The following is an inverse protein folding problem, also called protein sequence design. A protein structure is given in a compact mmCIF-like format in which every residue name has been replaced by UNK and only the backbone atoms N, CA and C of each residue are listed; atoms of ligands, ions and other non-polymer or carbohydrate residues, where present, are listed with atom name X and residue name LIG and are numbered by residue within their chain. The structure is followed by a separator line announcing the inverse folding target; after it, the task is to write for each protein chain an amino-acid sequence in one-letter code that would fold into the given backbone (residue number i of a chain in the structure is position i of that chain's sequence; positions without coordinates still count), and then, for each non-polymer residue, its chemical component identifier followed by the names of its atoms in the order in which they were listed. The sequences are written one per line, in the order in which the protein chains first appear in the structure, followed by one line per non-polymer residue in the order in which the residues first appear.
data_IF_147648358644
#
_entry.id   IF_147648358644
#
_cell.length_a   1.000
_cell.length_b   1.000
_cell.length_c   1.000
_cell.angle_alpha   90.00
_cell.angle_beta   90.00
_cell.angle_gamma   90.00
#
_symmetry.space_group_name_H-M   'P 1'
#
loop_
_entity.id
_entity.type
_entity.pdbx_description
1 polymer ?
#
# COMPACT_ATOMS: atom_id res chain seq x y z
N UNK A 1 13.34 7.73 4.65
CA UNK A 1 12.58 6.54 5.75
C UNK A 1 11.90 6.56 6.34
N UNK A 2 12.20 6.60 7.47
CA UNK A 2 11.77 6.81 8.92
C UNK A 2 10.25 7.72 8.49
N UNK A 3 10.03 8.88 7.93
CA UNK A 3 8.69 9.83 7.82
C UNK A 3 7.46 8.93 6.97
N UNK A 4 8.26 8.20 6.11
CA UNK A 4 7.20 7.26 5.37
C UNK A 4 6.40 6.48 6.26
N UNK A 5 7.40 5.43 7.30
CA UNK A 5 7.29 4.52 8.19
C UNK A 5 6.28 5.46 9.81
N UNK A 6 6.25 6.63 9.79
CA UNK A 6 5.85 7.25 10.95
C UNK A 6 4.56 7.56 10.37
N UNK A 7 4.18 7.78 8.97
CA UNK A 7 2.98 7.98 8.46
C UNK A 7 2.30 7.41 8.16
N UNK A 8 2.51 6.12 7.90
CA UNK A 8 1.90 4.80 7.54
C UNK A 8 1.86 4.04 9.32
N UNK A 9 2.42 4.14 9.95
CA UNK A 9 1.62 3.91 11.45
C UNK A 9 1.07 4.59 11.98
N UNK A 10 0.93 5.98 11.76
CA UNK A 10 -0.37 7.11 12.17
C UNK A 10 -1.16 6.70 11.45
N UNK A 11 -1.32 6.38 10.22
CA UNK A 11 -2.41 5.74 9.35
C UNK A 11 -2.95 4.32 10.38
N UNK A 12 -2.22 3.64 10.08
CA UNK A 12 -2.88 2.56 10.66
C UNK A 12 -3.58 2.30 12.28
N UNK A 13 -2.72 3.54 12.88
CA UNK A 13 -3.41 3.88 14.36
C UNK A 13 -4.72 4.14 14.65
N UNK A 14 -4.92 5.81 13.80
CA UNK A 14 -5.92 6.32 14.00
C UNK A 14 -6.83 5.32 13.30
N UNK A 15 -6.60 4.56 12.28
CA UNK A 15 -7.90 3.79 11.64
C UNK A 15 -8.43 2.63 12.55
N UNK A 16 -7.42 1.82 13.41
CA UNK A 16 -7.37 0.82 14.49
C UNK A 16 -8.33 1.94 15.40
N UNK A 17 -8.29 3.34 15.77
CA UNK A 17 -9.08 3.66 17.09
C UNK A 17 -10.33 3.97 16.19
N UNK A 18 -10.53 4.84 15.50
CA UNK A 18 -11.98 4.48 14.66
C UNK A 18 -12.98 3.00 14.41
N UNK A 19 -12.15 2.13 14.14
CA UNK A 19 -12.71 0.42 13.96
C UNK A 19 -12.80 0.03 15.32
N UNK A 20 -11.63 0.28 16.15
CA UNK A 20 -12.04 -0.72 17.26
C UNK A 20 -12.82 -0.32 18.26
N UNK A 21 -12.80 1.56 18.72
CA UNK A 21 -13.68 2.33 19.23
C UNK A 21 -15.06 2.53 18.63
N UNK A 22 -14.74 3.35 17.92
CA UNK A 22 -16.36 3.81 16.74
C UNK A 22 -16.98 2.70 16.33
N UNK A 23 -16.66 1.38 15.99
CA UNK A 23 -18.04 0.19 15.79
C UNK A 23 -18.62 -0.27 17.61
N UNK A 24 -18.13 -0.27 18.06
CA UNK A 24 -18.57 -0.78 19.64
C UNK A 24 -19.89 0.58 19.66
N UNK A 25 -18.92 1.87 19.89
CA UNK A 25 -19.67 2.82 20.68
C UNK A 25 -20.88 3.12 19.60
N UNK A 26 -20.73 3.35 18.20
CA UNK A 26 -21.92 3.11 17.12
C UNK A 26 -23.25 2.37 17.75
N UNK A 27 -22.21 0.85 17.89
CA UNK A 27 -23.64 -0.05 18.08
C UNK A 27 -24.06 0.13 19.48
N UNK A 28 -23.00 0.29 20.81
CA UNK A 28 -23.84 1.31 21.70
C UNK A 28 -24.68 1.98 21.85
N UNK A 29 -24.69 2.96 20.75
CA UNK A 29 -25.60 4.09 20.72
C UNK A 29 -26.52 3.43 20.17
N UNK A 30 -26.76 2.66 19.27
CA UNK A 30 -27.81 2.20 18.00
C UNK A 30 -28.64 1.60 19.17
N UNK A 31 -28.11 0.75 20.09
CA UNK A 31 -28.54 -0.18 21.24
C UNK A 31 -29.47 0.79 22.35
N UNK A 32 -28.69 2.02 22.75
CA UNK A 32 -29.42 2.57 23.72
C UNK A 32 -30.65 3.29 23.09
N UNK A 33 -30.49 3.48 21.72
CA UNK A 33 -31.65 4.21 21.37
C UNK A 33 -32.92 3.74 20.77
N UNK A 34 -32.53 2.83 20.04
CA UNK A 34 -33.43 1.58 20.47
C UNK A 34 -34.25 0.82 21.97
N UNK A 35 -33.24 0.41 22.76
CA UNK A 35 -33.67 -0.31 24.22
C UNK A 35 -33.85 0.73 25.49
N UNK A 36 -33.70 1.95 25.47
CA UNK A 36 -33.65 3.27 26.22
C UNK A 36 -34.59 3.66 25.67
N UNK A 37 -34.89 4.68 24.35
CA UNK A 37 -35.66 5.13 24.00
C UNK A 37 -36.65 4.71 23.18
N UNK A 38 -36.89 3.67 23.25
CA UNK A 38 -37.71 2.97 22.75
C UNK A 38 -38.05 2.59 20.77
N UNK A 39 -36.76 3.88 20.49
CA UNK A 39 -37.23 3.98 18.87
C UNK A 39 -37.45 2.49 18.13
N UNK A 40 -38.32 2.28 17.06
CA UNK A 40 -38.53 1.00 16.25
C UNK A 40 -37.95 1.04 15.24
N UNK A 41 -36.22 0.91 15.37
CA UNK A 41 -35.64 0.72 13.94
C UNK A 41 -35.69 -0.38 13.78
N UNK A 42 -36.01 -1.07 12.37
CA UNK A 42 -36.01 -2.34 11.75
C UNK A 42 -34.49 -2.57 11.88
N UNK A 43 -34.12 -4.25 12.33
CA UNK A 43 -33.25 -4.92 12.58
C UNK A 43 -31.92 -4.60 11.48
N UNK A 44 -32.32 -4.62 10.29
CA UNK A 44 -31.80 -4.51 9.03
C UNK A 44 -31.28 -3.27 8.90
N UNK A 45 -30.73 -2.28 9.70
CA UNK A 45 -30.04 -1.26 9.95
C UNK A 45 -29.17 -1.68 11.19
N UNK A 46 -29.60 -2.53 12.30
CA UNK A 46 -28.29 -3.06 13.10
C UNK A 46 -27.42 -3.53 12.15
N UNK A 47 -28.15 -4.55 11.43
CA UNK A 47 -27.16 -5.86 10.41
C UNK A 47 -26.41 -4.58 9.17
N UNK A 48 -26.95 -3.66 8.89
CA UNK A 48 -26.31 -3.04 8.00
C UNK A 48 -24.96 -2.02 8.21
N UNK A 49 -25.21 -1.22 9.41
CA UNK A 49 -24.03 -0.40 10.16
C UNK A 49 -23.16 -1.92 10.47
N UNK A 50 -23.50 -2.65 11.07
CA UNK A 50 -22.42 -3.79 10.83
C UNK A 50 -21.94 -4.31 10.09
N UNK A 51 -22.43 -4.45 8.91
CA UNK A 51 -22.16 -4.76 7.29
C UNK A 51 -20.94 -4.01 7.02
N UNK A 52 -21.10 -2.11 6.70
CA UNK A 52 -19.96 -1.16 6.43
C UNK A 52 -18.92 -1.19 7.85
N UNK A 53 -19.39 -1.64 9.02
CA UNK A 53 -18.15 -1.30 9.14
C UNK A 53 -17.06 -2.55 9.22
N UNK A 54 -17.73 -3.75 9.06
CA UNK A 54 -16.82 -5.12 8.63
C UNK A 54 -16.51 -4.61 6.88
N UNK A 55 -17.17 -3.46 5.88
CA UNK A 55 -16.58 -3.39 4.78
C UNK A 55 -15.15 -2.50 4.73
N UNK A 56 -15.73 -1.26 5.77
CA UNK A 56 -14.29 -0.34 6.23
C UNK A 56 -13.01 -1.29 6.87
N UNK A 57 -13.58 -2.04 7.45
CA UNK A 57 -12.76 -3.17 8.42
C UNK A 57 -11.74 -3.73 7.13
N UNK A 58 -12.38 -4.29 6.25
CA UNK A 58 -11.95 -5.31 5.01
C UNK A 58 -11.27 -4.27 3.65
N UNK A 59 -11.44 -3.28 3.33
CA UNK A 59 -11.08 -2.30 2.99
C UNK A 59 -9.80 -2.17 2.93
N UNK A 60 -9.07 -1.73 4.00
CA UNK A 60 -7.74 -1.67 4.51
C UNK A 60 -6.99 -2.63 4.57
N UNK A 61 -7.21 -4.06 4.43
CA UNK A 61 -6.80 -5.60 4.36
C UNK A 61 -6.06 -5.87 2.69
N UNK A 62 -7.71 -5.68 1.83
CA UNK A 62 -7.41 -5.73 0.64
C UNK A 62 -6.42 -5.09 -0.50
N UNK A 63 -5.35 -5.76 -0.40
CA UNK A 63 -4.21 -4.92 -1.81
C UNK A 63 -4.63 -5.10 -2.77
N UNK A 64 -5.88 -4.59 -3.40
CA UNK A 64 -6.61 -4.58 -5.04
C UNK A 64 -6.50 -4.78 -5.99
N UNK A 65 -8.02 -4.82 -5.99
CA UNK A 65 -8.48 -6.02 -6.97
C UNK A 65 -9.88 -6.03 -7.47
N UNK A 66 -10.69 -7.06 -7.80
CA UNK A 66 -12.19 -7.16 -8.59
C UNK A 66 -12.88 -7.07 -7.12
N UNK A 67 -12.24 -7.61 -5.71
CA UNK A 67 -12.93 -7.25 -4.18
C UNK A 67 -12.84 -6.08 -3.86
N UNK A 68 -11.90 -5.33 -4.38
CA UNK A 68 -12.14 -3.94 -3.77
C UNK A 68 -13.20 -3.21 -4.76
N UNK A 69 -13.59 -3.00 -5.89
CA UNK A 69 -14.61 -2.76 -7.02
C UNK A 69 -16.12 -3.67 -6.71
N UNK A 70 -15.90 -4.35 -6.02
CA UNK A 70 -17.26 -5.29 -5.49
C UNK A 70 -17.61 -4.49 -4.42
N UNK A 71 -16.66 -4.36 -2.66
CA UNK A 71 -16.73 -3.72 -2.55
C UNK A 71 -17.28 -2.49 -2.00
N UNK A 72 -16.85 -1.66 -2.80
CA UNK A 72 -17.50 -0.43 -3.07
C UNK A 72 -18.76 -0.42 -3.66
N UNK A 73 -19.10 -0.82 -4.44
CA UNK A 73 -20.48 -1.32 -5.34
C UNK A 73 -21.16 -1.33 -3.91
N UNK A 74 -21.08 -2.55 -3.29
CA UNK A 74 -21.74 -2.94 -1.74
C UNK A 74 -21.97 -2.09 -1.29
N UNK A 75 -21.07 -1.05 -0.99
CA UNK A 75 -21.06 0.21 0.13
C UNK A 75 -22.06 1.36 -0.66
N UNK A 76 -22.01 1.44 -1.65
CA UNK A 76 -23.16 2.12 -2.78
C UNK A 76 -24.08 1.52 -3.07
N UNK A 77 -24.72 0.51 -2.26
CA UNK A 77 -26.19 -0.58 -2.46
C UNK A 77 -26.37 -0.22 -0.91
N UNK A 78 -25.92 -0.51 0.03
CA UNK A 78 -26.38 -0.46 1.56
C UNK A 78 -26.34 0.68 2.14
N UNK A 79 -25.28 2.21 2.05
CA UNK A 79 -25.92 3.34 2.42
C UNK A 79 -27.17 3.86 1.91
N UNK A 80 -27.78 3.99 0.78
CA UNK A 80 -29.15 4.54 0.09
C UNK A 80 -29.92 3.62 0.79
N UNK A 81 -29.75 1.92 1.42
CA UNK A 81 -30.78 1.42 2.43
C UNK A 81 -30.44 1.71 3.56
N UNK A 82 -29.87 1.90 4.24
CA UNK A 82 -29.37 2.70 5.19
C UNK A 82 -30.43 4.19 5.73
N UNK A 83 -29.79 4.43 4.53
CA UNK A 83 -30.46 5.82 4.44
C UNK A 83 -32.12 5.45 4.86
N UNK A 84 -32.40 4.91 3.61
CA UNK A 84 -33.89 4.84 3.40
C UNK A 84 -34.82 4.02 4.28
N UNK A 85 -33.84 2.73 5.40
CA UNK A 85 -34.81 2.70 6.91
C UNK A 85 -34.45 3.45 8.50
N UNK A 86 -33.27 4.68 7.90
CA UNK A 86 -33.21 5.53 8.68
C UNK A 86 -33.93 7.10 8.92
N UNK A 87 -34.21 6.87 7.86
CA UNK A 87 -34.61 8.66 7.12
C UNK A 87 -36.14 8.42 8.09
N UNK A 88 -36.88 7.66 8.22
CA UNK A 88 -38.29 8.11 8.97
C UNK A 88 -38.27 7.98 10.61
N UNK A 89 -36.77 7.59 10.87
CA UNK A 89 -36.86 8.07 12.69
C UNK A 89 -36.07 9.39 12.46
N UNK A 90 -34.77 9.74 11.69
CA UNK A 90 -34.34 10.88 11.74
C UNK A 90 -36.17 12.53 11.22
N UNK A 91 -36.78 11.91 10.49
CA UNK A 91 -38.18 12.99 10.28
C UNK A 91 -38.86 13.04 11.55
N UNK A 92 -38.88 12.03 12.08
CA UNK A 92 -39.89 12.24 13.62
C UNK A 92 -39.03 12.76 14.41
N UNK A 93 -37.66 12.90 14.58
CA UNK A 93 -36.78 13.35 15.81
C UNK A 93 -36.35 14.47 15.16
N UNK A 94 -35.90 14.73 14.14
CA UNK A 94 -35.96 16.46 13.62
C UNK A 94 -36.20 17.07 12.62
N UNK A 95 -37.27 16.34 12.12
CA UNK A 95 -38.21 17.07 10.55
C UNK A 95 -36.96 16.72 9.88
N UNK A 96 -37.36 16.72 8.35
CA UNK A 96 -37.31 16.49 7.10
C UNK A 96 -36.05 17.53 6.53
N UNK A 97 -36.02 18.55 7.81
CA UNK A 97 -35.82 19.61 7.55
C UNK A 97 -33.92 19.46 7.49
N UNK A 98 -34.40 19.03 9.03
CA UNK A 98 -32.79 19.09 9.58
C UNK A 98 -31.93 17.96 9.21
N UNK A 99 -32.69 16.76 7.85
CA UNK A 99 -31.62 16.03 7.00
C UNK A 99 -31.31 16.48 5.82
N UNK A 100 -31.80 17.43 5.75
CA UNK A 100 -31.06 18.54 4.08
C UNK A 100 -29.78 19.11 4.69
N UNK A 101 -29.90 19.52 6.17
CA UNK A 101 -28.85 20.03 6.26
C UNK A 101 -27.78 18.78 7.02
N UNK A 102 -27.96 18.05 7.43
CA UNK A 102 -27.07 16.91 7.46
C UNK A 102 -26.79 16.49 5.93
N UNK A 103 -27.06 15.96 5.49
CA UNK A 103 -26.61 16.11 4.04
C UNK A 103 -25.86 16.75 3.30
N UNK A 104 -26.27 18.51 3.47
CA UNK A 104 -25.37 19.39 3.07
C UNK A 104 -23.88 18.83 3.75
N UNK A 105 -23.92 18.73 5.08
CA UNK A 105 -22.61 18.79 6.07
C UNK A 105 -21.90 17.84 5.39
N UNK A 106 -22.81 16.36 4.84
CA UNK A 106 -21.91 15.11 4.40
C UNK A 106 -21.84 15.54 3.19
N UNK A 107 -22.13 16.34 2.23
CA UNK A 107 -22.38 16.20 0.89
C UNK A 107 -20.90 17.44 0.79
N UNK A 108 -20.82 18.51 1.48
CA UNK A 108 -19.35 19.35 1.78
C UNK A 108 -17.81 18.59 2.33
N UNK A 109 -18.28 17.61 3.17
CA UNK A 109 -17.11 16.72 4.26
C UNK A 109 -16.54 15.75 2.57
N UNK A 110 -17.85 15.19 1.78
CA UNK A 110 -16.94 14.20 1.34
C UNK A 110 -16.48 14.92 -0.33
N UNK A 111 -17.16 15.82 -0.63
CA UNK A 111 -17.37 16.31 -2.17
C UNK A 111 -16.46 17.39 -2.37
N UNK A 112 -16.01 18.64 -1.01
CA UNK A 112 -15.07 19.44 -1.41
C UNK A 112 -13.73 19.12 -1.52
N UNK A 113 -13.29 17.44 -1.08
CA UNK A 113 -12.12 17.44 -2.23
C UNK A 113 -11.98 17.73 -3.54
N UNK A 114 -12.82 18.11 -3.95
CA UNK A 114 -12.95 18.73 -5.41
C UNK A 114 -13.19 20.24 -5.65
N UNK A 115 -11.99 21.16 -6.37
CA UNK A 115 -11.92 22.16 -6.87
C UNK A 115 -13.40 23.42 -7.34
N UNK A 116 -13.93 23.51 -6.54
CA UNK A 116 -15.30 24.22 -6.73
C UNK A 116 -15.27 25.47 -6.50
N UNK A 117 -15.29 26.43 -7.40
CA UNK A 117 -15.28 27.91 -7.22
C UNK A 117 -16.34 28.61 -6.03
N UNK A 118 -15.75 29.47 -5.39
CA UNK A 118 -16.82 29.94 -4.36
C UNK A 118 -17.84 30.65 -4.80
N UNK A 119 -18.31 30.95 -5.68
CA UNK A 119 -19.55 31.27 -5.71
C UNK A 119 -20.67 30.14 -6.31
N UNK A 120 -20.14 29.03 -6.52
CA UNK A 120 -21.12 27.34 -6.93
C UNK A 120 -21.46 27.16 -5.74
N UNK A 121 -20.06 27.59 -4.44
CA UNK A 121 -20.88 27.23 -2.65
C UNK A 121 -21.98 27.81 -2.04
N UNK A 122 -21.95 29.30 -2.49
CA UNK A 122 -22.80 29.81 -2.44
C UNK A 122 -24.41 29.74 -2.83
N UNK A 123 -24.35 29.93 -4.28
CA UNK A 123 -25.14 29.09 -5.36
C UNK A 123 -26.13 28.07 -4.39
N UNK A 124 -24.95 26.86 -4.27
CA UNK A 124 -25.49 25.18 -3.15
C UNK A 124 -26.42 25.43 -1.97
N UNK A 125 -25.57 26.56 -1.16
CA UNK A 125 -26.10 26.79 -0.11
C UNK A 125 -27.32 27.35 0.07
N UNK A 126 -27.96 28.44 -0.94
CA UNK A 126 -29.21 29.08 -1.32
C UNK A 126 -30.10 28.20 -1.70
N UNK A 127 -29.77 27.28 -2.95
CA UNK A 127 -30.61 26.12 -2.86
C UNK A 127 -31.08 25.53 -2.35
N UNK A 128 -30.01 24.94 -1.59
CA UNK A 128 -30.51 23.70 -0.18
C UNK A 128 -31.25 24.38 1.00
N UNK A 129 -30.64 25.91 1.19
CA UNK A 129 -32.01 26.25 2.17
C UNK A 129 -33.10 26.92 1.78
N UNK A 130 -33.39 26.94 0.34
CA UNK A 130 -35.02 27.17 0.05
C UNK A 130 -35.38 25.78 -0.32
N UNK A 131 -34.88 24.78 -0.47
CA UNK A 131 -35.34 22.89 -0.44
C UNK A 131 -35.86 23.11 0.74
N UNK A 132 -34.78 23.11 1.87
CA UNK A 132 -35.05 22.89 3.17
C UNK A 132 -36.55 23.65 3.53
N UNK A 133 -36.40 24.74 3.40
CA UNK A 133 -37.69 25.73 3.76
C UNK A 133 -39.35 24.93 2.96
N UNK A 134 -38.81 24.60 1.33
CA UNK A 134 -39.79 24.35 1.26
C UNK A 134 -40.54 22.73 1.67
N UNK A 135 -39.33 21.65 1.91
CA UNK A 135 -39.88 20.89 2.96
C UNK A 135 -40.29 21.05 4.13
N UNK A 136 -39.96 21.76 4.90
CA UNK A 136 -40.93 22.13 6.31
C UNK A 136 -42.23 22.56 5.97
N UNK A 137 -42.60 23.29 4.91
CA UNK A 137 -43.62 24.08 4.40
C UNK A 137 -44.47 23.05 3.83
N UNK A 138 -44.03 21.78 3.13
CA UNK A 138 -44.59 20.64 2.85
C UNK A 138 -45.24 19.52 4.52
N UNK A 139 -43.74 19.48 5.50
CA UNK A 139 -44.50 18.70 6.24
C UNK A 139 -45.12 19.85 6.99
N UNK A 140 -45.49 20.65 7.47
CA UNK A 140 -46.01 21.39 7.92
C UNK A 140 -47.83 21.25 7.75
N UNK A 141 -47.76 21.19 5.95
CA UNK A 141 -49.03 21.01 5.58
C UNK A 141 -49.55 19.53 5.83
N UNK A 142 -48.91 18.31 6.34
CA UNK A 142 -49.13 17.43 6.57
C UNK A 142 -48.90 16.51 5.70
N UNK A 143 -47.73 16.63 4.31
CA UNK A 143 -47.69 15.88 3.67
C UNK A 143 -46.16 15.74 3.66
N UNK A 144 -46.22 14.12 3.79
CA UNK A 144 -45.77 13.29 4.58
C UNK A 144 -44.90 12.15 4.12
N UNK A 145 -43.87 11.48 3.26
CA UNK A 145 -44.11 10.12 2.24
C UNK A 145 -44.31 9.35 3.47
N UNK A 146 -45.05 8.24 3.02
CA UNK A 146 -46.22 7.17 3.62
C UNK A 146 -44.68 5.93 3.56
N UNK A 147 -44.74 5.67 4.83
CA UNK A 147 -43.64 4.50 5.10
C UNK A 147 -44.65 3.30 5.17
N UNK A 148 -44.32 2.01 4.36
CA UNK A 148 -45.65 0.99 4.64
C UNK A 148 -45.30 0.29 5.90
N UNK A 149 -44.32 0.70 6.52
CA UNK A 149 -43.68 -0.02 8.12
C UNK A 149 -43.91 0.85 9.30
N UNK A 150 -43.49 2.19 8.93
CA UNK A 150 -43.84 3.29 9.87
C UNK A 150 -44.81 4.52 9.51
N UNK A 151 -45.54 4.62 10.65
CA UNK A 151 -46.24 5.62 10.86
C UNK A 151 -45.16 7.24 11.33
N UNK A 152 -45.13 8.27 10.57
CA UNK A 152 -44.15 8.96 10.92
C UNK A 152 -45.93 10.34 11.53
N UNK A 153 -45.10 9.90 12.85
CA UNK A 153 -46.18 11.16 13.92
C UNK A 153 -44.95 12.52 14.18
N UNK A 154 -45.89 13.09 13.34
CA UNK A 154 -44.80 14.39 12.98
C UNK A 154 -45.63 15.35 14.04
N UNK A 155 -46.32 15.22 15.68
CA UNK A 155 -46.94 16.03 16.09
C UNK A 155 -45.91 17.10 16.46
N UNK A 156 -44.55 17.20 16.60
CA UNK A 156 -43.55 18.34 16.65
C UNK A 156 -43.81 19.14 15.42
N UNK A 157 -44.30 19.45 14.06
CA UNK A 157 -44.26 20.13 13.13
C UNK A 157 -45.79 21.15 13.36
N UNK A 158 -46.99 20.03 13.66
CA UNK A 158 -48.10 20.95 14.31
C UNK A 158 -48.16 21.90 15.12
N UNK A 159 -47.00 21.91 15.91
CA UNK A 159 -47.05 22.52 17.34
C UNK A 159 -46.11 24.08 16.61
N UNK A 160 -46.84 24.98 17.02
CA UNK A 160 -45.88 26.07 16.61
C UNK A 160 -44.50 26.42 16.90
N UNK A 161 -44.68 26.19 18.55
CA UNK A 161 -43.49 26.98 19.29
C UNK A 161 -41.82 25.81 18.51
N UNK A 162 -42.17 24.08 18.27
CA UNK A 162 -41.45 23.71 17.61
C UNK A 162 -41.23 23.92 16.09
N UNK A 163 -42.40 24.25 15.24
CA UNK A 163 -42.23 24.44 14.06
C UNK A 163 -41.00 25.74 13.99
N UNK A 164 -41.21 26.82 15.14
CA UNK A 164 -40.49 28.14 15.08
C UNK A 164 -38.83 27.74 15.51
N UNK A 165 -38.47 26.80 15.97
CA UNK A 165 -37.73 26.77 16.45
C UNK A 165 -37.04 25.29 15.60
N UNK A 166 -37.59 25.11 15.05
CA UNK A 166 -36.97 24.28 13.65
C UNK A 166 -36.15 25.59 12.67
N UNK A 167 -37.26 26.28 12.16
CA UNK A 167 -36.83 27.32 11.76
C UNK A 167 -35.86 28.51 12.24
N UNK A 168 -35.47 28.65 13.24
CA UNK A 168 -34.17 29.01 13.82
C UNK A 168 -33.19 27.83 13.95
N UNK A 169 -33.05 26.76 14.18
CA UNK A 169 -31.67 26.00 14.09
C UNK A 169 -31.65 25.95 12.49
N UNK A 170 -32.48 25.74 11.51
CA UNK A 170 -32.33 25.73 9.96
C UNK A 170 -31.60 27.78 9.36
N UNK A 171 -32.12 28.16 9.60
CA UNK A 171 -31.75 29.66 9.51
C UNK A 171 -30.16 29.50 10.03
N UNK A 172 -30.36 29.78 11.33
CA UNK A 172 -29.02 29.19 12.41
C UNK A 172 -27.87 29.05 12.11
N UNK A 173 -28.14 27.85 11.49
CA UNK A 173 -27.56 26.39 10.73
C UNK A 173 -27.01 27.10 9.43
N UNK A 174 -27.42 27.52 8.66
CA UNK A 174 -26.94 28.12 7.41
C UNK A 174 -26.26 28.78 7.48
N UNK A 175 -26.41 30.25 8.16
CA UNK A 175 -25.86 31.61 8.46
C UNK A 175 -24.59 31.05 8.95
N UNK A 176 -24.63 30.07 10.27
CA UNK A 176 -22.95 29.53 10.55
C UNK A 176 -22.43 29.02 9.41
N UNK A 177 -22.89 28.45 8.56
CA UNK A 177 -22.46 27.68 7.43
C UNK A 177 -21.86 28.99 6.69
N UNK A 178 -22.58 29.69 6.14
CA UNK A 178 -22.26 31.37 5.24
C UNK A 178 -20.92 31.71 5.81
N UNK A 179 -20.63 32.19 6.89
CA UNK A 179 -20.06 32.91 7.82
C UNK A 179 -18.77 32.38 7.90
N UNK A 180 -18.67 30.59 7.96
CA UNK A 180 -17.30 30.14 8.11
C UNK A 180 -17.24 29.06 6.93
N UNK A 181 -18.13 29.49 5.42
CA UNK A 181 -17.34 28.94 4.44
C UNK A 181 -15.66 29.90 3.95
N UNK A 182 -15.59 31.00 4.05
CA UNK A 182 -14.49 31.46 3.66
C UNK A 182 -13.71 30.62 4.90
N UNK A 183 -13.67 30.80 5.96
CA UNK A 183 -12.64 29.73 6.98
C UNK A 183 -12.03 28.12 6.34
N UNK A 184 -13.11 27.85 5.85
CA UNK A 184 -13.10 26.56 4.98
C UNK A 184 -12.23 26.47 3.90
N UNK A 185 -12.80 27.34 3.11
CA UNK A 185 -11.95 27.25 1.90
C UNK A 185 -10.30 27.89 1.72
N UNK A 186 -10.24 29.16 2.97
CA UNK A 186 -8.79 29.47 3.10
C UNK A 186 -7.41 28.01 3.67
N UNK A 187 -8.79 27.02 4.36
CA UNK A 187 -8.00 26.13 5.10
C UNK A 187 -7.40 24.95 4.29
N UNK A 188 -8.57 24.81 3.08
CA UNK A 188 -9.11 24.14 1.98
C UNK A 188 -7.38 24.07 0.89
N UNK A 189 -7.62 25.68 0.81
CA UNK A 189 -6.12 25.87 -0.11
C UNK A 189 -5.10 25.68 0.28
N UNK A 190 -4.64 26.33 1.62
CA UNK A 190 -3.53 26.19 2.26
C UNK A 190 -3.13 24.68 2.17
N UNK A 191 -4.20 23.58 2.43
CA UNK A 191 -3.74 22.05 2.26
C UNK A 191 -3.45 21.68 1.01
N UNK A 192 -3.92 22.51 -0.29
CA UNK A 192 -3.75 22.03 -1.60
C UNK A 192 -2.43 22.40 -2.07
N UNK A 193 -2.15 24.16 -1.67
CA UNK A 193 -0.86 24.55 -1.98
C UNK A 193 0.11 23.40 -1.36
N UNK A 194 0.66 22.88 -0.38
CA UNK A 194 0.79 22.53 0.71
C UNK A 194 1.10 20.91 -0.04
N UNK A 195 0.27 20.93 -0.34
CA UNK A 195 0.08 19.06 -1.29
C UNK A 195 1.12 19.12 -2.23
N UNK A 196 0.76 20.60 -3.35
CA UNK A 196 1.27 20.64 -4.31
C UNK A 196 2.82 20.98 -4.40
N UNK A 197 3.56 22.02 -3.06
CA UNK A 197 4.40 22.08 -2.76
C UNK A 197 4.95 20.58 -2.50
N UNK A 198 4.82 19.94 -1.56
CA UNK A 198 5.44 18.53 -1.10
C UNK A 198 5.76 17.53 -2.79
N UNK A 199 3.96 17.61 -3.50
CA UNK A 199 4.83 16.70 -4.73
C UNK A 199 5.51 17.37 -5.55
N UNK A 200 5.89 18.60 -5.77
CA UNK A 200 6.66 19.30 -6.45
C UNK A 200 8.17 18.76 -5.82
N UNK A 201 8.52 18.74 -4.96
CA UNK A 201 9.56 18.64 -3.86
C UNK A 201 10.00 17.01 -4.38
N UNK A 202 8.96 16.16 -3.93
CA UNK A 202 8.90 14.93 -4.36
C UNK A 202 9.64 14.54 -5.95
N UNK A 203 8.69 15.59 -6.95
CA UNK A 203 9.38 15.08 -8.40
C UNK A 203 10.99 15.89 -8.52
N UNK A 204 11.43 17.04 -7.84
CA UNK A 204 12.73 17.24 -7.86
C UNK A 204 13.89 15.94 -7.29
N UNK A 205 12.88 15.67 -6.11
CA UNK A 205 13.86 14.51 -5.77
C UNK A 205 13.99 13.23 -6.62
N UNK A 206 13.07 12.69 -6.83
CA UNK A 206 13.02 11.82 -7.61
C UNK A 206 14.06 12.11 -9.52
N UNK A 207 13.96 12.91 -9.51
CA UNK A 207 14.51 13.56 -10.86
C UNK A 207 16.25 13.35 -10.71
N UNK A 208 16.83 13.93 -9.57
CA UNK A 208 18.24 13.86 -9.11
C UNK A 208 18.25 12.76 -8.48
N UNK A 209 17.73 11.65 -8.13
CA UNK A 209 17.67 10.00 -7.71
C UNK A 209 17.72 9.00 -8.78
N UNK A 210 17.07 9.57 -10.12
CA UNK A 210 17.12 8.81 -11.21
C UNK A 210 18.64 8.93 -12.05
N UNK A 211 18.45 10.07 -12.02
CA UNK A 211 20.06 10.97 -12.30
C UNK A 211 21.04 10.33 -11.89
N UNK A 212 21.26 10.07 -10.53
CA UNK A 212 22.42 9.64 -9.83
C UNK A 212 22.45 7.70 -9.84
N UNK A 213 21.21 6.99 -10.26
CA UNK A 213 21.22 5.64 -10.20
C UNK A 213 21.60 5.23 -11.99
N UNK A 214 21.38 6.46 -12.57
CA UNK A 214 22.01 6.33 -14.44
C UNK A 214 23.58 6.35 -14.20
N UNK A 215 24.12 7.44 -13.65
CA UNK A 215 25.54 7.63 -13.13
C UNK A 215 26.46 6.50 -12.49
N UNK A 216 25.80 5.91 -11.50
CA UNK A 216 25.83 4.37 -11.12
C UNK A 216 26.12 3.24 -12.07
N UNK A 217 24.63 3.44 -12.51
CA UNK A 217 24.77 1.98 -13.45
C UNK A 217 25.72 2.26 -14.34
N UNK A 218 26.31 3.51 -14.77
CA UNK A 218 27.58 3.79 -16.23
C UNK A 218 28.77 3.08 -15.29
N UNK A 219 28.64 3.98 -14.02
CA UNK A 219 30.28 3.34 -13.53
C UNK A 219 30.11 1.91 -13.10
N UNK A 220 29.17 1.03 -12.87
CA UNK A 220 29.36 -0.42 -12.84
C UNK A 220 29.30 -1.03 -14.17
N UNK A 221 28.87 -0.59 -15.05
CA UNK A 221 28.88 -0.79 -16.42
C UNK A 221 30.42 -0.79 -16.98
N UNK A 222 31.06 0.52 -16.74
CA UNK A 222 32.25 0.69 -16.88
C UNK A 222 33.64 -0.36 -15.92
N UNK A 223 33.11 -0.19 -14.94
CA UNK A 223 33.88 -1.30 -13.61
C UNK A 223 33.64 -2.72 -14.68
N UNK A 224 32.80 -3.08 -14.79
CA UNK A 224 32.21 -4.82 -15.36
C UNK A 224 33.22 -4.96 -16.84
N UNK A 225 33.44 -4.30 -17.63
CA UNK A 225 34.46 -3.86 -18.60
C UNK A 225 35.59 -4.35 -18.83
N UNK A 226 36.27 -3.37 -17.87
CA UNK A 226 37.55 -3.25 -17.08
C UNK A 226 37.63 -4.68 -16.40
N UNK A 227 37.41 -5.17 -15.27
CA UNK A 227 37.10 -6.40 -14.73
C UNK A 227 37.20 -7.43 -15.80
N UNK A 228 35.88 -7.92 -16.71
CA UNK A 228 36.26 -8.75 -17.42
C UNK A 228 37.17 -8.73 -18.86
N UNK A 229 38.00 -7.48 -19.19
CA UNK A 229 39.17 -7.34 -19.56
C UNK A 229 40.49 -8.25 -18.49
N UNK A 230 40.46 -7.76 -17.69
CA UNK A 230 41.49 -8.22 -16.49
C UNK A 230 41.36 -9.68 -16.46
N UNK A 231 39.57 -10.36 -16.63
CA UNK A 231 39.87 -11.61 -16.30
C UNK A 231 40.63 -12.68 -17.62
N UNK A 232 39.93 -12.22 -18.94
CA UNK A 232 40.81 -12.67 -19.85
C UNK A 232 41.86 -12.65 -20.21
N UNK A 233 42.62 -11.17 -19.77
CA UNK A 233 43.81 -11.34 -19.41
C UNK A 233 44.50 -12.57 -18.75
N UNK A 234 44.61 -12.65 -17.55
CA UNK A 234 44.75 -13.62 -16.57
C UNK A 234 44.76 -14.79 -16.95
N UNK A 235 43.08 -15.18 -17.53
CA UNK A 235 43.04 -16.42 -18.08
C UNK A 235 43.76 -16.88 -19.25
N UNK A 236 44.29 -15.89 -19.98
CA UNK A 236 45.50 -16.17 -20.86
C UNK A 236 46.85 -16.33 -20.78
N UNK A 237 47.07 -15.33 -19.22
CA UNK A 237 48.44 -15.83 -18.94
C UNK A 237 48.11 -17.02 -17.91
N UNK A 238 47.04 -17.51 -17.28
CA UNK A 238 47.31 -18.67 -16.69
C UNK A 238 47.08 -19.83 -17.65
N UNK A 239 46.75 -20.08 -19.42
CA UNK A 239 47.23 -20.60 -20.05
C UNK A 239 48.14 -21.13 -20.78
N UNK A 240 48.91 -20.01 -20.87
CA UNK A 240 50.42 -19.94 -21.38
C UNK A 240 50.98 -20.52 -20.24
N UNK A 241 50.98 -20.27 -19.02
CA UNK A 241 51.71 -20.72 -17.55
C UNK A 241 51.44 -22.41 -17.77
N UNK A 242 50.63 -22.44 -17.90
CA UNK A 242 50.11 -24.36 -17.85
C UNK A 242 50.77 -25.28 -19.26
N UNK A 243 50.78 -24.40 -20.09
CA UNK A 243 51.25 -24.75 -21.54
C UNK A 243 52.73 -25.11 -21.41
N UNK A 244 53.25 -23.86 -20.86
CA UNK A 244 54.66 -23.97 -20.96
C UNK A 244 55.04 -25.24 -19.42
N UNK A 245 54.38 -25.30 -18.35
CA UNK A 245 54.72 -26.18 -17.55
C UNK A 245 54.61 -27.36 -18.47
N UNK A 246 53.34 -27.68 -18.85
CA UNK A 246 53.07 -29.29 -19.52
C UNK A 246 54.32 -29.67 -20.46
N UNK A 247 54.95 -28.62 -21.30
CA UNK A 247 55.97 -28.74 -22.01
C UNK A 247 57.32 -29.14 -21.42
N UNK A 248 57.69 -28.49 -19.91
CA UNK A 248 58.40 -28.51 -19.33
C UNK A 248 58.75 -29.97 -18.56
N UNK A 249 57.35 -30.33 -17.97
CA UNK A 249 57.16 -31.54 -17.56
C UNK A 249 57.61 -32.76 -18.32
N UNK A 250 57.08 -32.51 -19.79
CA UNK A 250 57.66 -33.46 -20.42
C UNK A 250 58.47 -33.41 -21.51
N UNK A 251 59.65 -32.80 -21.35
CA UNK A 251 61.12 -32.65 -21.88
C UNK A 251 61.50 -33.25 -20.45
N UNK A 252 61.58 -32.94 -19.20
CA UNK A 252 61.77 -33.73 -18.12
C UNK A 252 61.43 -34.96 -17.87
N UNK A 253 60.36 -35.36 -18.56
CA UNK A 253 59.76 -36.97 -18.22
C UNK A 253 61.21 -37.64 -19.18
N UNK A 254 60.79 -37.02 -20.26
CA UNK A 254 62.17 -37.01 -21.77
C UNK A 254 63.41 -37.25 -20.96
N UNK A 255 63.59 -36.57 -20.51
CA UNK A 255 65.24 -36.73 -19.65
C UNK A 255 65.23 -37.51 -18.58
N UNK A 256 64.36 -37.99 -17.99
CA UNK A 256 64.68 -38.96 -17.30
C UNK A 256 64.02 -40.37 -17.72
N UNK A 257 63.32 -40.70 -18.51
CA UNK A 257 63.51 -41.83 -19.22
C UNK A 257 64.92 -42.11 -20.06
N UNK A 258 65.54 -41.00 -20.66
CA UNK A 258 66.86 -41.00 -21.03
C UNK A 258 68.01 -42.10 -20.17
N UNK A 259 67.80 -40.92 -18.71
CA UNK A 259 68.56 -41.46 -17.98
C UNK A 259 68.56 -42.68 -17.22
N UNK A 260 67.20 -43.17 -17.08
CA UNK A 260 66.67 -44.92 -16.68
C UNK A 260 67.29 -45.82 -17.40
N UNK A 261 67.19 -45.63 -18.84
CA UNK A 261 67.44 -46.29 -20.01
C UNK A 261 68.98 -46.38 -19.60
N UNK A 262 69.62 -45.19 -19.61
CA UNK A 262 71.11 -45.29 -19.61
C UNK A 262 71.60 -45.89 -18.44
N UNK A 263 71.10 -45.99 -17.05
CA UNK A 263 71.69 -46.61 -16.01
C UNK A 263 70.94 -47.77 -15.70
N UNK A 264 70.19 -48.57 -16.69
CA UNK A 264 69.59 -49.75 -16.98
C UNK A 264 70.89 -50.56 -17.89
N UNK A 265 71.63 -49.90 -18.66
CA UNK A 265 72.47 -50.66 -19.82
C UNK A 265 73.74 -50.37 -19.06
N UNK A 266 74.24 -49.42 -18.46
CA UNK A 266 75.50 -49.45 -17.23
C UNK A 266 75.13 -50.56 -15.92
N UNK A 267 73.92 -51.19 -15.72
CA UNK A 267 73.50 -52.06 -14.92
C UNK A 267 73.66 -53.29 -15.50
N UNK A 268 73.20 -53.73 -16.82
CA UNK A 268 73.44 -54.88 -17.62
C UNK A 268 74.97 -54.71 -17.80
N UNK A 269 75.87 -54.62 -18.52
CA UNK A 269 77.11 -54.23 -18.00
C UNK A 269 77.95 -54.84 -17.34
N UNK A 270 77.64 -54.10 -16.32
CA UNK A 270 78.48 -54.32 -14.98
C UNK A 270 77.67 -55.70 -14.07
N UNK A 271 76.06 -56.33 -14.67
CA UNK A 271 76.09 -57.92 -13.91
C UNK A 271 76.93 -58.62 -15.21
N UNK A 272 77.30 -58.11 -16.26
CA UNK A 272 77.73 -58.95 -17.52
C UNK A 272 79.12 -59.02 -17.43
N UNK A 273 79.82 -58.41 -16.54
CA UNK A 273 81.27 -57.90 -15.92
C UNK A 273 81.28 -59.12 -14.75
N UNK A 274 80.10 -58.83 -13.87
CA UNK A 274 80.76 -59.61 -12.63
C UNK A 274 80.08 -60.86 -12.65
N UNK A 275 79.30 -61.58 -14.01
CA UNK A 275 79.34 -63.09 -14.21
C UNK A 275 80.32 -63.38 -15.18
N UNK A 276 81.14 -62.44 -16.06
CA UNK A 276 82.73 -63.27 -16.66
C UNK A 276 83.72 -62.73 -15.59
N UNK A 277 83.60 -62.06 -14.41
CA UNK A 277 84.36 -61.90 -13.70
C UNK A 277 84.08 -63.81 -12.36
N UNK A 278 83.44 -64.06 -12.22
CA UNK A 278 82.64 -65.00 -11.49
C UNK A 278 83.27 -66.61 -12.22
N UNK A 279 83.01 -66.18 -13.62
CA UNK A 279 83.52 -67.48 -14.37
C UNK A 279 84.96 -67.45 -14.26
N UNK A 280 86.09 -66.28 -14.86
CA UNK A 280 87.28 -66.26 -14.32
C UNK A 280 87.76 -66.96 -13.04
N UNK A 281 87.39 -66.41 -12.24
CA UNK A 281 87.45 -66.68 -10.63
C UNK A 281 87.43 -68.03 -10.46
N UNK A 282 86.24 -68.62 -11.46
CA UNK A 282 85.77 -70.22 -10.87
C UNK A 282 86.95 -70.99 -11.86
N UNK A 283 87.12 -70.57 -13.10
CA UNK A 283 88.37 -71.16 -13.86
C UNK A 283 89.69 -70.71 -12.98
N UNK A 284 90.05 -69.87 -12.68
CA UNK A 284 91.33 -70.37 -11.93
C UNK A 284 91.00 -70.91 -10.38
N UNK A 285 90.28 -71.31 -9.77
CA UNK A 285 90.01 -72.71 -9.21
C UNK A 285 90.00 -73.94 -9.53
N UNK A 286 90.00 -74.10 -10.65
CA UNK A 286 90.02 -75.49 -11.43
C UNK A 286 91.04 -75.53 -12.50
N UNK A 287 92.48 -75.36 -11.26
CA UNK A 287 93.76 -75.86 -12.46
C UNK A 287 93.69 -77.97 -12.64
N UNK A 288 92.81 -77.53 -13.67
CA UNK A 288 92.83 -79.50 -13.91
C UNK A 288 91.94 -79.93 -14.84
N UNK A 289 92.34 -79.45 -16.52
CA UNK A 289 92.55 -80.25 -17.25
C UNK A 289 93.35 -79.45 -18.67
#
# INVERSE_FOLDING_TARGET
MNSQKEITAWKTLSFWKLVVFGLPAMIFLLALTRFVFHIPFSNWVIVLVISLFGEVYLLTRLRAGIFFILLIILTMIELPVILYFFMPFLINVSGGAALLFLCYIFFIGNIFNLSLSSSFLYIFLAISSFSSFILILIEYLGAYPLYRNYTVNNYFLADKDHLLAALIVVVGGFFFLAFNINNFLAVLKEKIEALNKVKKELFEVNLVLEERIRERAKELEEAKSVLEIKVQARKEELNKLASNLEEQVKERNKELEEKIAALKEINRLTIEREIKMVEIKKGIKNPNI
#
